data_IF_793828720143
#
_entry.id   IF_793828720143
#
_cell.length_a   1.000
_cell.length_b   1.000
_cell.length_c   1.000
_cell.angle_alpha   90.00
_cell.angle_beta   90.00
_cell.angle_gamma   90.00
#
_symmetry.space_group_name_H-M   'P 1'
#
loop_
_entity.id
_entity.type
_entity.pdbx_description
1 polymer ?
#
# COMPACT_ATOMS: atom_id res chain seq x y z
N UNK A 1 40.83 -15.44 48.91
CA UNK A 1 41.32 -15.01 47.45
C UNK A 1 40.21 -15.88 46.81
N UNK A 2 39.29 -15.04 46.30
CA UNK A 2 38.50 -15.78 45.15
C UNK A 2 39.31 -15.71 43.41
N UNK A 3 38.71 -16.22 42.58
CA UNK A 3 37.53 -16.91 42.35
C UNK A 3 37.50 -18.68 41.79
N UNK A 4 36.54 -18.89 41.87
CA UNK A 4 36.35 -20.41 41.22
C UNK A 4 35.34 -19.70 39.79
N UNK A 5 35.83 -20.28 38.87
CA UNK A 5 35.04 -20.01 37.83
C UNK A 5 34.20 -21.44 36.80
N UNK A 6 32.60 -20.30 36.81
CA UNK A 6 31.42 -21.05 36.24
C UNK A 6 31.33 -20.64 35.16
N UNK A 7 31.26 -21.86 34.15
CA UNK A 7 31.29 -21.30 32.67
C UNK A 7 29.68 -21.34 32.16
N UNK A 8 29.33 -20.00 32.78
CA UNK A 8 27.81 -19.66 32.17
C UNK A 8 27.98 -19.93 30.30
N UNK A 9 27.29 -20.64 30.43
CA UNK A 9 26.91 -21.03 28.49
C UNK A 9 25.67 -19.85 28.58
N UNK A 10 26.02 -18.87 27.83
CA UNK A 10 25.31 -18.12 26.97
C UNK A 10 24.76 -18.77 26.10
N UNK A 11 22.80 -18.74 26.11
CA UNK A 11 22.10 -18.99 25.48
C UNK A 11 21.97 -17.76 24.54
N UNK A 12 22.33 -18.58 23.60
CA UNK A 12 22.30 -17.26 22.22
C UNK A 12 21.65 -17.49 21.32
N UNK A 13 20.46 -16.13 21.83
CA UNK A 13 19.17 -16.22 21.27
C UNK A 13 18.55 -15.92 20.34
N UNK A 14 18.27 -17.24 19.84
CA UNK A 14 17.29 -17.86 18.53
C UNK A 14 16.28 -17.06 18.07
N UNK A 15 16.42 -15.33 18.20
CA UNK A 15 15.36 -14.58 17.81
C UNK A 15 15.59 -14.01 16.24
N UNK A 16 16.88 -14.29 15.29
CA UNK A 16 16.96 -13.91 14.00
C UNK A 16 16.24 -15.21 12.88
N UNK A 17 16.43 -16.75 13.28
CA UNK A 17 15.49 -17.27 12.34
C UNK A 17 14.28 -17.18 11.85
N UNK A 18 13.71 -16.79 12.96
CA UNK A 18 12.06 -17.19 12.96
C UNK A 18 11.73 -15.73 12.42
N UNK A 19 11.92 -14.68 11.76
CA UNK A 19 11.50 -13.55 11.01
C UNK A 19 11.56 -13.39 9.94
N UNK A 20 12.86 -14.71 9.62
CA UNK A 20 12.78 -14.79 7.82
C UNK A 20 11.77 -15.64 7.47
N UNK A 21 11.39 -16.50 8.19
CA UNK A 21 10.41 -17.80 7.86
C UNK A 21 9.29 -17.08 8.23
N UNK A 22 8.62 -16.28 8.95
CA UNK A 22 7.39 -15.69 8.90
C UNK A 22 7.36 -14.30 7.62
N UNK A 23 8.60 -13.60 7.36
CA UNK A 23 8.16 -12.83 6.33
C UNK A 23 7.67 -13.71 4.96
N UNK A 24 8.28 -14.74 4.63
CA UNK A 24 8.61 -15.74 3.58
C UNK A 24 6.91 -16.29 3.19
N UNK A 25 6.60 -16.44 4.66
CA UNK A 25 4.75 -17.25 4.93
C UNK A 25 3.78 -16.37 4.39
N UNK A 26 4.50 -14.53 4.77
CA UNK A 26 3.40 -13.69 4.78
C UNK A 26 3.67 -13.04 2.73
N UNK A 27 4.61 -13.49 2.21
CA UNK A 27 4.83 -13.38 0.93
C UNK A 27 4.18 -14.14 -0.05
N UNK A 28 4.41 -15.13 0.76
CA UNK A 28 3.39 -16.55 0.01
C UNK A 28 2.25 -16.60 -0.09
N UNK A 29 1.42 -16.61 1.17
CA UNK A 29 0.07 -15.93 1.72
C UNK A 29 -0.36 -14.88 1.28
N UNK A 30 -0.25 -13.87 1.20
CA UNK A 30 -0.34 -12.94 0.42
C UNK A 30 -0.06 -12.93 -1.50
N UNK A 31 0.66 -13.33 -2.01
CA UNK A 31 0.91 -14.22 -3.10
C UNK A 31 -0.75 -14.80 -3.75
N UNK A 32 -0.50 -16.18 -2.95
CA UNK A 32 -1.78 -16.64 -3.01
C UNK A 32 -3.41 -16.10 -2.98
N UNK A 33 -3.28 -15.31 -1.95
CA UNK A 33 -4.67 -14.20 -1.98
C UNK A 33 -4.77 -13.45 -3.22
N UNK A 34 -3.66 -13.20 -3.79
CA UNK A 34 -3.96 -11.86 -4.60
C UNK A 34 -4.26 -12.68 -6.62
N UNK A 35 -3.47 -14.18 -6.34
CA UNK A 35 -4.01 -14.95 -7.19
C UNK A 35 -5.07 -15.64 -7.35
N UNK A 36 -5.88 -15.47 -6.10
CA UNK A 36 -7.27 -15.77 -6.08
C UNK A 36 -8.15 -14.26 -6.28
N UNK A 37 -7.66 -13.17 -6.18
CA UNK A 37 -8.80 -12.33 -6.47
C UNK A 37 -8.23 -11.53 -7.85
N UNK A 38 -7.11 -12.19 -8.30
CA UNK A 38 -7.42 -12.10 -9.79
C UNK A 38 -8.07 -13.51 -10.62
N UNK A 39 -8.32 -14.53 -10.14
CA UNK A 39 -8.98 -15.67 -10.73
C UNK A 39 -10.72 -15.26 -10.61
N UNK A 40 -10.61 -14.25 -9.52
CA UNK A 40 -12.08 -14.01 -9.04
C UNK A 40 -12.36 -12.30 -9.82
N UNK A 41 -11.45 -11.97 -10.35
CA UNK A 41 -11.73 -10.41 -11.39
C UNK A 41 -12.49 -10.83 -12.49
N UNK A 42 -11.78 -11.81 -13.43
CA UNK A 42 -11.59 -12.61 -14.74
C UNK A 42 -13.08 -13.08 -14.32
N UNK A 43 -13.85 -13.49 -13.71
CA UNK A 43 -15.07 -13.87 -13.45
C UNK A 43 -15.88 -13.16 -13.27
N UNK A 44 -15.80 -11.53 -12.53
CA UNK A 44 -16.35 -10.20 -12.74
C UNK A 44 -16.26 -9.12 -13.60
N UNK A 45 -15.47 -9.36 -14.51
CA UNK A 45 -15.34 -8.86 -15.58
C UNK A 45 -16.29 -9.50 -16.93
N UNK A 46 -16.52 -11.01 -16.71
CA UNK A 46 -17.16 -11.66 -17.73
C UNK A 46 -18.11 -11.67 -17.19
N UNK A 47 -18.85 -11.22 -16.14
CA UNK A 47 -20.23 -10.85 -15.97
C UNK A 47 -20.64 -9.05 -15.94
N UNK A 48 -19.42 -8.33 -16.38
CA UNK A 48 -19.92 -6.83 -16.86
C UNK A 48 -20.09 -6.68 -18.38
N UNK A 49 -19.32 -7.51 -18.80
CA UNK A 49 -19.23 -7.76 -20.38
C UNK A 49 -20.58 -8.30 -20.23
N UNK A 50 -21.27 -9.62 -20.39
CA UNK A 50 -22.81 -10.11 -20.33
C UNK A 50 -23.95 -8.99 -19.83
N UNK A 51 -23.51 -8.37 -19.01
CA UNK A 51 -24.50 -7.36 -18.77
C UNK A 51 -24.65 -6.08 -19.58
N UNK A 52 -23.10 -5.69 -20.18
CA UNK A 52 -23.30 -4.31 -20.51
C UNK A 52 -23.86 -5.30 -22.14
N UNK A 53 -23.95 -6.06 -23.01
CA UNK A 53 -24.11 -6.47 -24.09
C UNK A 53 -26.03 -6.71 -23.69
N UNK A 54 -26.29 -7.34 -22.16
CA UNK A 54 -27.77 -7.43 -22.33
C UNK A 54 -28.61 -5.73 -22.18
N UNK A 55 -27.53 -4.75 -21.37
CA UNK A 55 -28.14 -3.30 -21.40
C UNK A 55 -28.67 -3.27 -22.94
N UNK A 56 -27.29 -3.15 -23.75
CA UNK A 56 -27.69 -2.73 -25.25
C UNK A 56 -28.47 -3.10 -25.89
N UNK A 57 -28.94 -4.88 -25.60
CA UNK A 57 -30.03 -5.21 -26.32
C UNK A 57 -31.08 -4.82 -25.72
N UNK A 58 -31.55 -4.41 -24.63
CA UNK A 58 -32.68 -3.74 -23.93
C UNK A 58 -32.86 -2.27 -24.29
N UNK A 59 -31.84 -1.82 -24.24
CA UNK A 59 -31.95 0.11 -24.71
C UNK A 59 -32.62 -0.35 -25.94
N UNK A 60 -31.97 -0.78 -27.05
CA UNK A 60 -33.33 -0.79 -28.44
C UNK A 60 -34.40 -1.53 -28.45
N UNK A 61 -34.98 -2.21 -27.75
CA UNK A 61 -35.94 -2.81 -27.39
C UNK A 61 -36.94 -1.73 -26.18
N UNK A 62 -36.30 -1.01 -25.66
CA UNK A 62 -36.78 0.12 -25.05
C UNK A 62 -37.35 1.60 -25.92
N UNK A 63 -36.28 1.97 -26.87
CA UNK A 63 -36.23 2.67 -28.34
C UNK A 63 -37.61 2.35 -29.02
N UNK A 64 -37.99 0.97 -28.80
CA UNK A 64 -39.50 0.48 -29.58
C UNK A 64 -40.19 0.18 -28.96
N UNK A 65 -40.60 0.61 -27.82
CA UNK A 65 -41.39 0.89 -26.70
C UNK A 65 -41.85 -0.44 -26.46
N UNK A 66 -41.08 -1.56 -26.66
CA UNK A 66 -41.41 -2.76 -26.48
C UNK A 66 -40.94 -3.22 -24.79
N UNK A 67 -40.44 -2.76 -24.47
CA UNK A 67 -40.18 -3.10 -22.74
C UNK A 67 -40.30 -1.60 -21.94
N UNK A 68 -41.11 -2.02 -20.73
CA UNK A 68 -40.77 -0.90 -20.06
C UNK A 68 -39.77 0.10 -19.04
N UNK A 69 -39.53 0.92 -18.94
CA UNK A 69 -38.96 1.97 -18.58
C UNK A 69 -37.79 1.96 -17.23
N UNK A 70 -38.96 1.20 -16.57
CA UNK A 70 -38.33 0.34 -15.16
C UNK A 70 -37.45 -0.81 -15.70
N UNK A 71 -37.90 -1.53 -16.51
CA UNK A 71 -36.74 -3.28 -16.58
C UNK A 71 -35.56 -2.63 -17.59
N UNK A 72 -35.98 -1.68 -18.26
CA UNK A 72 -34.48 -0.87 -18.70
C UNK A 72 -33.78 -0.19 -17.93
N UNK A 73 -34.19 0.39 -16.75
CA UNK A 73 -33.41 0.92 -15.75
C UNK A 73 -33.17 -0.28 -14.25
N UNK A 74 -33.90 -1.08 -14.24
CA UNK A 74 -33.17 -2.24 -13.80
C UNK A 74 -31.70 -3.18 -14.08
N UNK A 75 -31.40 -3.14 -15.87
CA UNK A 75 -30.64 -3.70 -16.09
C UNK A 75 -29.22 -2.46 -16.07
N UNK A 76 -29.48 -1.25 -15.99
CA UNK A 76 -28.77 -0.51 -15.78
C UNK A 76 -28.14 -0.45 -14.35
N UNK A 77 -28.78 -0.52 -13.74
CA UNK A 77 -28.43 -0.47 -11.97
C UNK A 77 -27.87 -2.06 -11.87
N UNK A 78 -28.03 -2.85 -12.42
CA UNK A 78 -27.18 -4.11 -12.56
C UNK A 78 -25.92 -4.23 -12.75
N UNK A 79 -25.62 -3.43 -14.34
CA UNK A 79 -24.54 -3.22 -14.63
C UNK A 79 -23.79 -1.95 -13.90
N UNK A 80 -24.24 -1.16 -13.00
CA UNK A 80 -23.62 -0.48 -11.94
C UNK A 80 -23.37 -1.21 -10.71
N UNK A 81 -23.85 -2.03 -10.43
CA UNK A 81 -23.24 -2.74 -8.77
C UNK A 81 -22.24 -3.72 -9.31
N UNK A 82 -22.41 -4.00 -10.77
CA UNK A 82 -21.43 -5.69 -11.19
C UNK A 82 -20.07 -4.64 -11.53
N UNK A 83 -20.11 -3.35 -12.17
CA UNK A 83 -18.92 -2.28 -12.66
C UNK A 83 -18.55 -2.50 -10.71
N UNK A 84 -19.47 -1.81 -9.98
CA UNK A 84 -18.76 -1.80 -8.42
C UNK A 84 -17.76 -2.54 -7.76
N UNK A 85 -18.33 -4.08 -8.01
CA UNK A 85 -17.84 -5.37 -7.82
C UNK A 85 -16.72 -5.28 -8.47
N UNK A 86 -16.09 -5.07 -9.37
CA UNK A 86 -14.88 -5.39 -9.87
C UNK A 86 -13.98 -4.31 -9.19
N UNK A 87 -14.51 -2.97 -8.74
CA UNK A 87 -13.60 -1.72 -8.41
C UNK A 87 -13.16 -1.91 -7.57
N UNK A 88 -13.90 -2.75 -6.34
CA UNK A 88 -13.89 -3.48 -5.08
C UNK A 88 -12.58 -4.26 -4.82
N UNK A 89 -12.52 -5.76 -5.96
CA UNK A 89 -11.46 -6.62 -6.43
C UNK A 89 -10.14 -5.77 -6.66
N UNK A 90 -10.18 -4.74 -7.74
CA UNK A 90 -9.01 -3.91 -8.11
C UNK A 90 -8.47 -3.10 -6.29
N UNK A 91 -9.36 -2.59 -5.36
CA UNK A 91 -9.40 -1.82 -4.39
C UNK A 91 -8.44 -2.85 -3.56
N UNK A 92 -8.53 -4.43 -3.30
CA UNK A 92 -8.31 -5.30 -2.23
C UNK A 92 -6.94 -5.89 -2.96
N UNK A 93 -6.59 -5.53 -4.38
CA UNK A 93 -5.13 -6.51 -5.24
C UNK A 93 -4.42 -5.05 -4.62
N UNK A 94 -4.78 -4.07 -4.86
CA UNK A 94 -3.94 -2.55 -4.55
C UNK A 94 -3.48 -3.26 -3.05
N UNK A 95 -4.20 -2.85 -2.17
CA UNK A 95 -4.22 -2.85 -0.58
C UNK A 95 -3.43 -4.18 -0.62
N UNK A 96 -3.61 -5.35 -1.21
CA UNK A 96 -1.82 -6.58 -0.67
C UNK A 96 -1.00 -5.82 -1.23
N UNK A 97 -1.03 -5.16 -2.31
CA UNK A 97 0.62 -4.73 -2.99
C UNK A 97 1.50 -3.93 -2.27
N UNK A 98 0.50 -3.27 -1.59
CA UNK A 98 1.10 -2.30 -0.88
C UNK A 98 1.66 -3.09 0.90
N UNK A 99 0.68 -3.97 1.12
CA UNK A 99 1.16 -4.33 2.00
C UNK A 99 2.59 -5.25 2.10
N UNK A 100 2.40 -6.11 0.60
CA UNK A 100 3.83 -6.74 0.64
C UNK A 100 5.12 -5.93 0.16
N UNK A 101 4.65 -4.59 -0.18
CA UNK A 101 5.99 -3.43 -0.30
C UNK A 101 6.43 -3.13 0.78
N UNK A 102 5.79 -2.58 2.09
CA UNK A 102 6.03 -2.29 2.98
C UNK A 102 6.68 -2.97 3.89
N UNK A 103 5.99 -4.85 4.05
CA UNK A 103 6.66 -6.17 4.52
C UNK A 103 7.99 -6.31 3.73
N UNK A 104 8.24 -6.04 2.73
CA UNK A 104 9.78 -6.37 2.09
C UNK A 104 10.49 -5.37 2.48
N UNK A 105 10.02 -4.01 2.54
CA UNK A 105 11.48 -2.89 2.90
C UNK A 105 11.38 -2.80 4.54
N UNK A 106 10.14 -3.55 5.37
CA UNK A 106 10.43 -3.76 6.61
C UNK A 106 11.99 -4.86 7.11
N UNK A 107 11.65 -5.93 6.39
CA UNK A 107 12.49 -7.09 6.29
C UNK A 107 14.06 -6.79 5.75
N UNK A 108 13.90 -5.24 4.62
CA UNK A 108 15.48 -5.07 3.92
C UNK A 108 15.87 -4.38 5.35
N UNK A 109 15.34 -3.12 5.65
CA UNK A 109 15.71 -2.11 6.97
C UNK A 109 15.89 -3.45 8.18
N UNK A 110 15.50 -4.26 8.69
CA UNK A 110 15.85 -5.11 9.94
C UNK A 110 17.41 -5.46 9.33
N UNK A 111 17.67 -6.24 8.18
CA UNK A 111 18.77 -6.73 7.52
C UNK A 111 19.35 -5.95 7.20
N UNK A 112 19.71 -4.67 6.96
CA UNK A 112 20.42 -3.61 6.58
C UNK A 112 21.11 -2.66 7.33
N UNK A 113 22.37 -2.54 7.08
CA UNK A 113 23.06 -1.02 8.30
C UNK A 113 22.57 -0.13 7.77
N UNK A 114 22.83 0.94 8.70
CA UNK A 114 21.87 1.92 8.66
C UNK A 114 22.99 2.59 7.27
N UNK A 115 22.29 2.89 6.19
CA UNK A 115 23.01 4.00 5.58
C UNK A 115 22.75 5.31 5.89
N UNK A 116 23.39 5.80 6.60
CA UNK A 116 23.12 7.12 6.71
C UNK A 116 22.80 8.30 5.60
N UNK A 117 22.31 9.21 5.35
CA UNK A 117 21.61 9.93 4.49
C UNK A 117 22.98 10.31 4.10
N UNK A 118 23.71 10.61 3.36
CA UNK A 118 24.84 11.61 3.02
C UNK A 118 24.12 12.72 2.38
N UNK A 119 24.60 14.04 2.65
CA UNK A 119 23.78 15.11 1.69
C UNK A 119 23.80 14.91 0.08
N UNK A 120 22.47 15.03 -0.30
CA UNK A 120 22.80 15.09 -2.05
C UNK A 120 23.52 15.98 -2.60
N UNK A 121 24.99 15.43 -2.78
CA UNK A 121 25.36 15.96 -3.46
C UNK A 121 25.74 15.53 -5.29
N UNK A 122 25.11 16.64 -6.03
CA UNK A 122 24.99 16.39 -7.53
C UNK A 122 26.01 16.02 -7.98
N UNK A 123 25.67 14.87 -9.43
CA UNK A 123 26.43 14.53 -10.22
C UNK A 123 27.25 13.25 -9.97
N UNK A 124 26.68 11.90 -9.68
CA UNK A 124 26.58 10.67 -9.33
C UNK A 124 25.41 9.76 -10.17
N UNK A 125 26.01 8.99 -11.59
CA UNK A 125 24.48 8.13 -12.05
C UNK A 125 23.67 7.52 -11.10
N UNK A 126 22.84 7.96 -11.28
CA UNK A 126 21.06 7.63 -10.98
C UNK A 126 21.07 6.56 -11.02
N UNK A 127 22.01 5.48 -10.29
CA UNK A 127 20.81 4.18 -10.11
C UNK A 127 19.81 4.28 -9.53
N UNK A 128 18.75 4.48 -10.10
CA UNK A 128 17.30 4.27 -10.10
C UNK A 128 16.81 3.63 -8.59
N UNK A 129 16.90 3.62 -7.45
CA UNK A 129 16.54 2.95 -6.40
C UNK A 129 15.25 3.03 -6.84
N UNK A 130 14.55 1.43 -7.13
CA UNK A 130 13.47 1.43 -6.81
C UNK A 130 12.61 2.34 -6.03
N UNK A 131 12.35 2.29 -4.53
CA UNK A 131 12.02 3.58 -3.93
C UNK A 131 13.30 4.07 -3.14
N UNK A 132 12.45 5.53 -2.52
CA UNK A 132 12.96 6.06 -1.67
C UNK A 132 12.95 6.15 -0.27
N UNK A 133 13.57 6.27 0.94
CA UNK A 133 13.13 6.19 2.38
C UNK A 133 14.13 7.43 2.88
N UNK A 134 12.79 7.92 3.49
CA UNK A 134 13.57 9.08 4.82
C UNK A 134 12.39 8.52 5.66
N UNK A 135 13.56 7.86 6.96
CA UNK A 135 13.29 7.52 8.09
C UNK A 135 12.49 9.07 9.34
N UNK A 136 12.83 10.10 9.29
CA UNK A 136 12.15 11.02 10.17
C UNK A 136 12.46 10.60 11.31
N UNK A 137 12.67 12.09 11.88
CA UNK A 137 11.81 11.99 13.62
C UNK A 137 10.88 12.49 14.62
N UNK A 138 9.91 13.08 13.28
CA UNK A 138 8.78 13.62 13.71
C UNK A 138 8.33 12.52 14.75
N UNK A 139 6.82 13.30 15.75
CA UNK A 139 5.80 12.23 15.43
C UNK A 139 4.92 12.16 15.20
N UNK A 140 5.20 11.63 14.02
CA UNK A 140 4.16 11.72 13.23
C UNK A 140 2.96 10.87 13.65
N UNK A 141 1.31 10.99 13.15
CA UNK A 141 0.47 10.28 13.48
C UNK A 141 -0.63 10.51 12.27
N UNK A 142 -1.59 9.59 11.98
CA UNK A 142 -2.79 9.87 11.74
C UNK A 142 -3.46 10.95 11.41
N UNK A 143 -3.63 11.94 13.45
CA UNK A 143 -4.02 13.14 13.58
C UNK A 143 -3.40 14.13 12.90
N UNK A 144 -2.58 14.11 12.53
CA UNK A 144 -1.26 15.37 11.27
C UNK A 144 -1.74 15.12 10.22
N UNK A 145 -2.65 14.07 9.64
CA UNK A 145 -3.26 14.18 8.18
C UNK A 145 -4.17 15.65 7.46
N UNK A 146 -4.63 15.60 8.32
CA UNK A 146 -5.06 17.00 7.54
C UNK A 146 -4.17 18.67 7.69
N UNK A 147 -3.13 18.42 7.89
CA UNK A 147 -2.06 19.30 7.70
C UNK A 147 -1.33 19.30 6.20
N UNK A 148 -1.21 17.99 6.04
CA UNK A 148 -0.69 17.20 4.79
C UNK A 148 -1.46 17.67 3.49
N UNK A 149 -2.76 17.40 3.67
CA UNK A 149 -4.03 17.89 2.69
C UNK A 149 -4.32 18.89 2.92
N UNK A 150 -4.00 19.67 3.73
CA UNK A 150 -4.12 21.24 3.81
C UNK A 150 -2.96 21.78 3.34
N UNK A 151 -1.92 21.47 2.89
CA UNK A 151 -0.49 21.46 2.25
C UNK A 151 -0.54 21.61 0.67
N UNK A 152 -1.00 20.58 0.57
CA UNK A 152 -1.22 19.72 -0.73
C UNK A 152 -2.57 20.52 -1.68
N UNK A 153 -3.69 20.71 -1.12
CA UNK A 153 -4.59 21.96 -1.36
C UNK A 153 -4.31 23.00 -1.66
N UNK A 154 -3.65 23.95 -0.54
CA UNK A 154 -3.03 25.29 -0.64
C UNK A 154 -2.08 25.11 -2.08
N UNK A 155 -0.98 23.87 -2.16
CA UNK A 155 -0.20 23.98 -2.97
C UNK A 155 -0.67 23.91 -4.75
N UNK A 156 -1.61 22.91 -5.00
CA UNK A 156 -2.20 22.65 -6.39
C UNK A 156 -3.49 22.56 -6.68
N UNK A 157 -4.28 23.10 -5.68
CA UNK A 157 -5.71 23.49 -5.68
C UNK A 157 -6.78 22.47 -5.88
N UNK A 158 -6.21 20.88 -5.66
CA UNK A 158 -6.71 20.00 -5.40
C UNK A 158 -6.60 19.15 -4.49
N UNK A 159 -7.57 17.99 -3.60
CA UNK A 159 -7.50 16.77 -2.82
C UNK A 159 -6.31 16.28 -3.12
N UNK A 160 -5.52 16.01 -1.91
CA UNK A 160 -4.75 14.99 -1.48
C UNK A 160 -4.98 13.59 -1.87
N UNK A 161 -4.44 12.50 -3.20
CA UNK A 161 -5.21 11.57 -3.85
C UNK A 161 -4.55 10.61 -2.46
N UNK A 162 -5.70 10.30 -1.76
CA UNK A 162 -4.84 9.07 -0.32
C UNK A 162 -5.91 7.71 -0.99
N UNK A 163 -5.17 6.98 -1.01
CA UNK A 163 -5.14 5.48 -1.91
C UNK A 163 -5.40 4.81 -0.95
N UNK A 164 -4.91 4.78 0.84
CA UNK A 164 -5.21 3.62 1.79
C UNK A 164 -4.77 4.91 3.08
N UNK A 165 -5.98 4.79 3.94
CA UNK A 165 -6.00 5.52 5.26
C UNK A 165 -6.20 4.43 6.58
N UNK A 166 -4.44 4.81 7.50
CA UNK A 166 -4.70 3.75 8.12
C UNK A 166 -4.84 2.36 7.98
N UNK A 167 -5.12 1.66 9.41
CA UNK A 167 -5.69 0.48 9.60
C UNK A 167 -6.21 -0.28 8.73
N UNK A 168 -6.48 -1.36 8.05
CA UNK A 168 -7.21 -2.10 7.28
C UNK A 168 -7.48 -3.27 7.90
N UNK A 169 -8.88 -4.69 6.92
CA UNK A 169 -8.86 -5.23 7.88
C UNK A 169 -7.85 -6.83 7.26
N UNK A 170 -6.92 -6.40 6.19
CA UNK A 170 -6.01 -7.34 5.85
C UNK A 170 -4.83 -6.75 6.94
N UNK A 171 -4.66 -6.11 7.28
CA UNK A 171 -3.45 -5.32 8.47
C UNK A 171 -3.97 -6.53 10.01
N UNK A 172 -5.21 -6.29 10.21
CA UNK A 172 -5.23 -6.88 11.12
C UNK A 172 -5.33 -8.67 10.80
N UNK A 173 -5.83 -9.50 10.25
CA UNK A 173 -5.74 -10.59 9.38
C UNK A 173 -4.49 -11.14 9.60
N UNK A 174 -3.22 -10.04 9.19
CA UNK A 174 -2.03 -11.28 8.56
C UNK A 174 -1.08 -10.17 10.14
N UNK A 175 -2.00 -9.64 11.24
CA UNK A 175 -0.40 -9.09 12.35
C UNK A 175 0.14 -8.07 11.94
N UNK A 176 -0.83 -7.07 11.49
CA UNK A 176 0.34 -6.01 11.40
C UNK A 176 -0.27 -4.40 11.27
N UNK A 177 0.55 -3.53 12.14
CA UNK A 177 0.14 -2.36 12.49
C UNK A 177 0.44 -1.55 11.96
N UNK A 178 -0.69 -0.79 10.79
CA UNK A 178 -0.41 0.53 9.62
C UNK A 178 -1.41 1.37 10.38
N UNK A 179 -1.50 1.40 11.71
CA UNK A 179 -2.78 2.46 12.80
C UNK A 179 -2.27 3.99 12.14
N UNK A 180 -0.46 4.67 11.64
CA UNK A 180 -0.55 5.71 11.69
C UNK A 180 0.13 5.66 10.57
N UNK A 181 -0.47 5.27 9.02
CA UNK A 181 0.33 5.15 8.15
C UNK A 181 -0.97 5.99 7.57
N UNK A 182 -0.60 6.64 5.92
CA UNK A 182 -1.58 6.50 4.99
C UNK A 182 -0.83 6.27 3.60
N UNK A 183 -1.41 6.15 2.60
CA UNK A 183 -0.85 5.84 1.20
C UNK A 183 -1.49 6.88 0.08
N UNK A 184 -0.50 7.60 -0.52
CA UNK A 184 -1.32 8.62 -1.58
C UNK A 184 -0.65 8.23 -2.89
N UNK A 185 -1.87 8.05 -3.54
CA UNK A 185 -1.18 8.17 -5.40
C UNK A 185 -0.87 9.10 -5.84
N UNK A 186 0.34 9.62 -5.73
CA UNK A 186 1.25 10.48 -6.21
C UNK A 186 2.52 9.86 -6.77
N UNK A 187 3.09 9.91 -7.88
CA UNK A 187 4.23 9.85 -8.22
C UNK A 187 5.64 10.51 -7.45
N UNK A 188 6.39 10.09 -7.38
CA UNK A 188 7.18 10.40 -6.33
C UNK A 188 8.62 11.17 -7.24
N UNK A 189 8.38 10.87 -8.66
CA UNK A 189 8.98 12.01 -9.39
C UNK A 189 8.07 13.24 -9.98
N UNK A 190 7.15 13.04 -9.89
CA UNK A 190 6.07 14.39 -10.50
C UNK A 190 6.50 15.99 -9.64
N UNK A 191 6.04 16.94 -9.90
CA UNK A 191 6.76 17.78 -9.67
C UNK A 191 5.45 18.17 -8.49
N UNK A 192 4.26 17.20 -8.03
CA UNK A 192 3.47 17.00 -6.86
C UNK A 192 4.29 16.38 -5.72
N UNK A 193 4.85 14.92 -6.37
CA UNK A 193 5.93 14.18 -5.60
C UNK A 193 6.67 14.98 -4.68
N UNK A 194 7.58 15.38 -5.75
CA UNK A 194 8.86 16.30 -5.38
C UNK A 194 8.27 17.07 -4.44
N UNK A 195 7.07 18.00 -4.40
CA UNK A 195 6.93 18.88 -3.36
C UNK A 195 6.20 18.34 -2.07
N UNK A 196 5.76 17.31 -2.38
CA UNK A 196 5.24 16.44 -1.08
C UNK A 196 6.31 16.10 -0.29
N UNK A 197 7.31 15.04 -1.10
CA UNK A 197 7.99 15.14 -0.06
C UNK A 197 8.82 15.95 0.58
N UNK A 198 9.19 16.90 0.00
CA UNK A 198 10.66 18.22 0.34
C UNK A 198 9.13 18.29 1.53
N UNK A 199 8.30 18.98 1.43
CA UNK A 199 7.28 19.05 3.05
C UNK A 199 7.50 17.94 3.85
N UNK A 200 7.34 16.58 3.78
CA UNK A 200 6.93 16.01 4.82
C UNK A 200 8.45 15.48 5.41
N UNK A 201 9.53 15.75 4.67
CA UNK A 201 11.06 15.80 5.17
C UNK A 201 11.14 17.06 5.85
N UNK A 202 10.41 18.51 5.45
CA UNK A 202 10.85 19.89 6.09
C UNK A 202 10.00 19.32 7.93
N UNK A 203 9.00 18.89 7.76
CA UNK A 203 8.36 18.15 9.04
C UNK A 203 8.75 16.99 9.70
N UNK A 204 9.71 16.21 9.03
CA UNK A 204 10.55 15.21 9.52
C UNK A 204 9.29 14.08 9.78
N UNK A 205 8.61 13.92 9.44
CA UNK A 205 7.47 12.69 8.73
C UNK A 205 8.21 11.84 8.08
N UNK A 206 8.04 10.60 8.32
CA UNK A 206 8.80 9.45 7.63
C UNK A 206 8.07 9.26 6.45
N UNK A 207 8.62 8.57 5.30
CA UNK A 207 7.84 7.83 4.37
C UNK A 207 9.17 7.48 3.65
N UNK A 208 8.11 6.65 2.33
CA UNK A 208 8.63 5.52 1.76
C UNK A 208 7.73 6.15 0.31
N UNK A 209 9.04 6.27 -0.83
CA UNK A 209 8.12 6.64 -2.08
C UNK A 209 8.46 5.56 -2.94
N UNK A 210 7.86 4.95 -3.61
CA UNK A 210 8.18 3.99 -4.43
C UNK A 210 7.96 4.81 -6.11
N UNK A 211 9.11 4.59 -7.01
CA UNK A 211 9.11 5.06 -8.12
C UNK A 211 8.24 4.14 -9.11
N UNK A 212 8.11 2.69 -9.28
CA UNK A 212 7.78 2.01 -9.91
C UNK A 212 7.14 0.79 -9.48
N UNK A 213 6.86 -0.36 -10.29
CA UNK A 213 5.93 -1.45 -9.54
C UNK A 213 7.60 -2.05 -9.21
N UNK A 214 7.25 -2.95 -7.91
CA UNK A 214 8.23 -3.85 -7.45
C UNK A 214 7.79 -4.96 -7.26
N UNK A 215 8.38 -5.61 -7.88
CA UNK A 215 7.90 -7.51 -8.34
C UNK A 215 7.43 -7.74 -7.08
N UNK A 216 6.00 -8.50 -7.01
CA UNK A 216 5.70 -8.97 -5.76
C UNK A 216 4.85 -7.76 -4.55
N UNK A 217 5.33 -6.70 -4.84
CA UNK A 217 5.81 -5.65 -3.99
C UNK A 217 4.39 -4.36 -4.05
N UNK A 218 4.94 -3.36 -4.92
CA UNK A 218 4.22 -2.11 -4.93
C UNK A 218 3.56 -2.55 -6.91
N UNK A 219 2.74 -2.16 -6.69
CA UNK A 219 1.86 -2.01 -8.21
C UNK A 219 1.60 -1.05 -9.17
N UNK A 220 1.95 -0.16 -8.43
CA UNK A 220 2.74 1.28 -9.71
C UNK A 220 3.65 2.31 -8.08
N UNK A 221 3.70 3.77 -8.57
CA UNK A 221 4.66 4.62 -8.16
C UNK A 221 3.22 5.14 -6.95
N UNK A 222 3.58 4.98 -5.67
CA UNK A 222 3.19 5.92 -4.76
C UNK A 222 3.92 6.48 -3.70
N UNK A 223 3.14 7.12 -2.84
CA UNK A 223 3.80 7.65 -1.77
C UNK A 223 3.52 7.46 -0.41
N UNK A 224 3.78 6.41 0.75
CA UNK A 224 3.47 5.94 2.00
C UNK A 224 4.15 6.84 2.81
N UNK A 225 3.37 7.16 3.64
CA UNK A 225 3.65 8.44 4.95
C UNK A 225 3.25 7.94 6.00
N UNK A 226 4.50 7.48 7.17
CA UNK A 226 4.04 6.96 7.65
C UNK A 226 5.75 6.08 8.09
N UNK A 227 5.25 5.34 9.21
CA UNK A 227 6.43 4.32 9.60
C UNK A 227 5.50 3.27 9.24
N UNK A 228 6.34 2.15 8.04
CA UNK A 228 6.49 1.21 7.66
C UNK A 228 5.49 0.34 8.56
N UNK A 229 4.55 -0.74 8.03
CA UNK A 229 3.53 -1.86 8.91
C UNK A 229 4.80 -2.48 9.70
N UNK A 230 4.48 -2.55 10.77
CA UNK A 230 5.15 -3.42 11.64
C UNK A 230 4.57 -4.57 12.25
N UNK A 231 5.08 -6.00 12.50
CA UNK A 231 4.03 -7.07 12.91
C UNK A 231 3.59 -6.64 14.29
N UNK A 232 2.01 -6.97 14.33
CA UNK A 232 1.96 -6.27 15.85
C UNK A 232 2.19 -7.52 17.10
N UNK A 233 3.14 -7.03 17.87
CA UNK A 233 3.44 -7.98 18.86
C UNK A 233 5.25 -8.20 18.80
N UNK A 234 6.14 -7.00 18.10
CA UNK A 234 7.04 -6.52 18.30
C UNK A 234 6.75 -5.55 19.12
N UNK A 235 7.24 -5.02 20.04
CA UNK A 235 6.97 -3.59 21.20
C UNK A 235 8.99 -3.80 20.99
N UNK A 236 9.46 -3.01 20.40
CA UNK A 236 11.17 -2.22 20.26
C UNK A 236 11.02 -2.12 21.62
N UNK A 237 11.21 -3.80 22.83
CA UNK A 237 12.04 -2.83 23.81
C UNK A 237 13.69 -2.76 23.84
#
# INVERSE_FOLDING_TARGET
RTPKAQADALVVSRSGEASAGDHNALVNATETYKSSLRDLLVLREERVEGAAEELEKLRELYKDGIISRQKFEESEQTLVELRGQVAEVHQKIKAADQMLAEALLEAEVVNAPLAVAAPIAAKSSLRRVAYIRYAGSGNWSLSEATKIEGFFFTRFGRHLPVSAYGQSDLHNRWGYDHRNAMDVAVHPDSTEGQSLMAYLSSQRIPFLAFRQAVQGSATGPHIHIGRPSSKSGWTQQ
#
